data_IF_451256890871
#
_entry.id   IF_451256890871
#
_cell.length_a   1.000
_cell.length_b   1.000
_cell.length_c   1.000
_cell.angle_alpha   90.00
_cell.angle_beta   90.00
_cell.angle_gamma   90.00
#
_symmetry.space_group_name_H-M   'P 1'
#
loop_
_entity.id
_entity.type
_entity.pdbx_description
1 polymer ?
#
# COMPACT_ATOMS: atom_id res chain seq x y z
N UNK A 1 16.21 -10.32 -5.79
CA UNK A 1 16.56 -9.37 -4.63
C UNK A 1 15.62 -8.17 -4.49
N UNK A 2 14.81 -7.65 -3.89
CA UNK A 2 14.18 -6.29 -4.36
C UNK A 2 15.40 -5.08 -3.66
N UNK A 3 15.05 -4.29 -4.85
CA UNK A 3 16.13 -3.00 -4.55
C UNK A 3 15.44 -2.18 -3.29
N UNK A 4 16.12 -1.98 -2.23
CA UNK A 4 15.11 -0.90 -1.06
C UNK A 4 16.30 0.61 -1.20
N UNK A 5 15.30 1.53 -1.40
CA UNK A 5 15.78 2.38 -1.49
C UNK A 5 15.88 3.03 0.27
N UNK A 6 17.16 4.00 0.56
CA UNK A 6 16.88 4.54 1.61
C UNK A 6 16.06 6.03 1.61
N UNK A 7 14.92 5.78 2.40
CA UNK A 7 14.22 6.98 2.11
C UNK A 7 14.46 7.93 3.67
N UNK A 8 14.27 8.70 4.17
CA UNK A 8 14.63 9.51 5.40
C UNK A 8 13.03 9.83 6.74
N UNK A 9 12.23 9.44 5.77
CA UNK A 9 10.56 9.11 6.40
C UNK A 9 9.70 8.05 5.82
N UNK A 10 9.95 8.31 4.23
CA UNK A 10 8.74 7.17 4.24
C UNK A 10 9.35 5.48 4.31
N UNK A 11 8.42 5.00 4.87
CA UNK A 11 8.89 3.34 5.69
C UNK A 11 8.42 2.74 4.25
N UNK A 12 9.30 1.41 4.11
CA UNK A 12 8.69 0.43 3.76
C UNK A 12 9.13 0.59 2.08
N UNK A 13 9.77 1.39 1.55
CA UNK A 13 10.12 2.24 0.03
C UNK A 13 10.70 1.25 -0.57
N UNK A 14 10.28 0.29 -1.58
CA UNK A 14 11.09 -0.72 -2.35
C UNK A 14 10.51 -0.55 -3.43
N UNK A 15 11.41 -0.89 -4.98
CA UNK A 15 11.08 -1.32 -6.02
C UNK A 15 10.46 -3.30 -5.88
N UNK A 16 9.38 -3.45 -6.42
CA UNK A 16 8.75 -4.74 -6.16
C UNK A 16 8.73 -5.59 -7.39
N UNK A 17 9.59 -4.92 -8.34
CA UNK A 17 10.42 -5.83 -9.68
C UNK A 17 11.36 -6.38 -9.35
N UNK A 18 11.89 -6.40 -10.54
CA UNK A 18 13.86 -7.99 -10.75
C UNK A 18 13.43 -8.82 -9.90
N UNK A 19 12.28 -9.48 -9.60
CA UNK A 19 12.05 -10.77 -9.62
C UNK A 19 12.61 -11.90 -10.44
N UNK A 20 12.67 -13.14 -10.62
CA UNK A 20 12.57 -13.64 -11.52
C UNK A 20 11.30 -14.65 -11.70
N UNK A 21 9.99 -14.94 -12.80
CA UNK A 21 9.31 -15.54 -12.88
C UNK A 21 9.45 -16.92 -13.05
N UNK A 22 8.71 -17.86 -12.92
CA UNK A 22 8.81 -19.35 -12.98
C UNK A 22 9.45 -20.10 -14.16
N UNK A 23 8.94 -18.81 -15.08
CA UNK A 23 9.56 -19.14 -16.62
C UNK A 23 10.85 -18.45 -17.14
N UNK A 24 11.59 -18.10 -15.94
CA UNK A 24 12.43 -17.76 -16.21
C UNK A 24 12.83 -15.86 -16.53
N UNK A 25 11.80 -14.84 -16.95
CA UNK A 25 11.31 -13.81 -17.05
C UNK A 25 11.74 -13.48 -16.26
N UNK A 26 12.19 -12.23 -16.27
CA UNK A 26 12.61 -10.86 -15.07
C UNK A 26 11.99 -9.67 -15.02
N UNK A 27 10.96 -9.62 -13.93
CA UNK A 27 10.26 -8.12 -13.89
C UNK A 27 11.13 -6.90 -14.31
N UNK A 28 10.48 -6.09 -14.75
CA UNK A 28 11.26 -4.72 -14.84
C UNK A 28 11.35 -4.38 -14.13
N UNK A 29 12.80 -3.91 -13.12
CA UNK A 29 13.29 -2.75 -12.67
C UNK A 29 12.80 -1.29 -12.36
N UNK A 30 12.29 -0.31 -11.61
CA UNK A 30 12.34 1.06 -11.99
C UNK A 30 11.12 1.32 -12.06
N UNK A 31 10.02 0.04 -12.40
CA UNK A 31 8.77 0.14 -12.91
C UNK A 31 7.28 0.28 -11.74
N UNK A 32 8.08 -0.47 -10.80
CA UNK A 32 6.76 -1.07 -9.81
C UNK A 32 7.44 -0.37 -8.36
N UNK A 33 6.60 0.55 -7.67
CA UNK A 33 7.34 0.96 -6.45
C UNK A 33 6.26 0.46 -4.97
N UNK A 34 6.51 0.30 -3.85
CA UNK A 34 5.46 0.57 -3.16
C UNK A 34 6.24 1.24 -1.43
N UNK A 35 5.68 1.25 -0.44
CA UNK A 35 5.76 2.18 0.30
C UNK A 35 4.42 2.57 1.63
N UNK A 36 5.36 2.38 2.69
CA UNK A 36 4.25 3.22 3.59
C UNK A 36 3.73 4.16 3.34
N UNK A 37 3.09 4.75 4.10
CA UNK A 37 2.08 6.42 3.70
C UNK A 37 3.23 7.47 4.11
N UNK A 38 2.77 8.57 3.29
CA UNK A 38 4.00 9.60 2.52
C UNK A 38 3.34 11.06 3.65
N UNK A 39 2.52 10.92 4.79
CA UNK A 39 2.09 12.61 5.37
C UNK A 39 3.58 12.76 6.32
N UNK A 40 4.51 11.62 6.11
CA UNK A 40 5.89 12.04 6.86
C UNK A 40 7.12 12.94 5.98
N UNK A 41 6.80 12.24 4.41
CA UNK A 41 7.45 12.58 3.61
C UNK A 41 8.40 13.53 3.62
N UNK A 42 9.61 13.51 3.91
CA UNK A 42 10.88 14.81 4.10
C UNK A 42 10.65 15.46 2.58
N UNK A 43 11.71 16.64 1.87
CA UNK A 43 11.57 17.56 0.99
C UNK A 43 12.95 16.60 -0.04
N UNK A 44 13.51 15.78 0.26
CA UNK A 44 14.71 14.95 0.07
C UNK A 44 13.91 13.97 -0.41
N UNK A 45 12.81 13.05 0.48
CA UNK A 45 11.87 11.90 0.10
C UNK A 45 11.30 11.85 -1.10
N UNK A 46 10.86 13.68 -1.10
CA UNK A 46 9.77 14.15 -2.41
C UNK A 46 10.80 14.16 -3.57
N UNK A 47 12.27 14.67 -3.61
CA UNK A 47 13.51 14.50 -4.67
C UNK A 47 13.12 13.36 -5.08
N UNK A 48 13.61 11.91 -4.27
CA UNK A 48 14.08 10.90 -4.42
C UNK A 48 12.63 10.77 -5.44
N UNK A 49 11.21 10.46 -5.10
CA UNK A 49 10.28 10.40 -5.83
C UNK A 49 10.12 10.55 -7.42
N UNK A 50 10.73 11.89 -7.20
CA UNK A 50 10.62 12.96 -8.33
C UNK A 50 11.88 11.99 -9.43
N UNK A 51 13.19 11.79 -8.71
CA UNK A 51 14.28 10.88 -9.49
C UNK A 51 13.72 9.91 -9.73
N UNK A 52 13.39 9.08 -9.39
CA UNK A 52 13.13 7.93 -9.72
C UNK A 52 11.73 7.70 -10.98
N UNK A 53 11.43 9.04 -11.29
CA UNK A 53 10.62 9.03 -12.47
C UNK A 53 9.22 8.38 -11.66
N UNK A 54 8.11 8.59 -10.68
CA UNK A 54 6.99 8.20 -10.36
C UNK A 54 6.31 8.88 -10.65
N UNK A 55 5.14 8.17 -11.90
CA UNK A 55 4.14 9.34 -12.56
C UNK A 55 2.43 9.38 -11.82
N UNK A 56 2.60 7.92 -11.05
CA UNK A 56 1.59 7.60 -10.11
C UNK A 56 1.92 7.26 -8.94
N UNK A 57 0.78 7.50 -7.67
CA UNK A 57 0.74 7.45 -6.19
C UNK A 57 -0.92 6.99 -6.63
N UNK A 58 -1.03 5.57 -6.31
CA UNK A 58 -2.00 4.83 -5.77
C UNK A 58 -2.14 4.74 -3.90
N UNK A 59 -2.95 4.86 -3.20
CA UNK A 59 -3.32 5.44 -1.64
C UNK A 59 -4.39 4.56 -1.65
N UNK A 60 -4.14 2.93 -1.39
CA UNK A 60 -4.87 2.25 -0.35
C UNK A 60 -5.92 2.85 0.78
N UNK A 61 -5.53 3.81 1.66
CA UNK A 61 -5.98 4.10 3.22
C UNK A 61 -7.17 4.16 2.52
N UNK A 62 -7.78 4.15 3.96
CA UNK A 62 -9.36 4.29 3.69
C UNK A 62 -9.58 6.42 3.90
N UNK A 63 -10.66 6.54 3.66
CA UNK A 63 -10.83 8.43 3.87
C UNK A 63 -10.22 9.08 5.29
N UNK A 64 -11.12 7.98 6.32
CA UNK A 64 -10.16 8.49 7.63
C UNK A 64 -8.70 8.20 8.33
N UNK A 65 -8.49 7.36 7.42
CA UNK A 65 -6.70 7.45 7.51
C UNK A 65 -5.75 8.66 6.89
N UNK A 66 -6.35 8.89 5.44
CA UNK A 66 -5.96 9.89 4.73
C UNK A 66 -5.73 11.49 5.21
N UNK A 67 -7.39 11.42 5.69
CA UNK A 67 -7.55 12.54 6.65
C UNK A 67 -7.12 12.88 7.48
N UNK A 68 -7.05 12.04 8.83
CA UNK A 68 -6.04 12.38 9.94
C UNK A 68 -4.60 12.58 9.39
N UNK A 69 -3.83 11.89 8.36
CA UNK A 69 -2.57 12.00 7.99
C UNK A 69 -2.72 12.28 6.62
N UNK A 70 -2.88 13.12 5.93
CA UNK A 70 -2.84 13.35 4.20
C UNK A 70 -1.61 13.38 3.85
N UNK A 71 -0.89 12.81 2.92
CA UNK A 71 0.22 12.40 2.17
C UNK A 71 0.86 13.96 1.57
N UNK A 72 2.15 14.10 2.33
CA UNK A 72 2.73 15.76 2.19
C UNK A 72 3.39 15.98 0.08
N UNK A 73 2.69 14.86 -0.69
CA UNK A 73 3.06 15.34 -2.33
C UNK A 73 1.70 16.08 -2.74
N UNK A 74 2.75 17.55 -3.15
CA UNK A 74 2.29 18.31 -3.78
C UNK A 74 1.88 19.00 -5.11
N UNK A 75 0.82 19.14 -5.56
CA UNK A 75 0.87 19.09 -7.08
C UNK A 75 1.24 19.07 -8.28
N UNK A 76 2.21 20.32 -7.63
CA UNK A 76 3.34 21.31 -8.99
C UNK A 76 4.78 19.47 -8.98
N UNK A 77 4.38 18.57 -8.35
CA UNK A 77 5.29 17.77 -9.14
C UNK A 77 4.88 16.87 -9.58
N UNK A 78 3.36 16.91 -9.82
CA UNK A 78 2.75 16.35 -11.65
C UNK A 78 2.88 15.31 -11.80
N UNK A 79 2.61 14.80 -10.33
CA UNK A 79 2.62 13.32 -9.93
C UNK A 79 1.44 12.79 -10.14
N UNK A 80 0.72 12.58 -10.53
CA UNK A 80 -0.97 12.01 -10.29
C UNK A 80 -1.35 10.94 -9.46
N UNK A 81 -2.04 11.13 -8.68
CA UNK A 81 -2.65 10.65 -7.15
C UNK A 81 -3.68 10.45 -7.61
N UNK A 82 -4.11 8.57 -7.28
CA UNK A 82 -5.23 8.30 -7.50
C UNK A 82 -5.50 7.10 -5.88
N UNK A 83 -6.35 7.61 -5.42
CA UNK A 83 -7.55 7.16 -4.35
C UNK A 83 -8.14 5.71 -4.39
N UNK A 84 -7.52 4.95 -3.54
CA UNK A 84 -8.59 3.47 -3.94
C UNK A 84 -8.82 2.90 -2.73
N UNK A 85 -9.94 3.14 -1.96
CA UNK A 85 -9.71 3.43 -0.30
C UNK A 85 -10.42 1.67 0.16
N UNK A 86 -9.77 0.88 0.85
CA UNK A 86 -9.41 -0.86 1.39
C UNK A 86 -9.36 -0.54 2.15
N UNK A 87 -10.78 -0.68 3.18
CA UNK A 87 -11.04 -1.47 4.47
C UNK A 87 -11.19 -2.37 5.02
N UNK A 88 -10.09 -2.78 5.16
CA UNK A 88 -9.74 -4.28 6.11
C UNK A 88 -10.46 -4.15 7.39
N UNK A 89 -11.01 -5.51 7.96
CA UNK A 89 -11.63 -6.17 9.23
C UNK A 89 -10.29 -5.82 10.47
N UNK A 90 -9.42 -5.84 9.91
CA UNK A 90 -8.49 -5.48 10.69
C UNK A 90 -8.25 -3.85 11.80
N UNK A 91 -8.71 -2.95 10.52
CA UNK A 91 -8.99 -1.54 11.18
C UNK A 91 -9.99 -1.31 12.38
N UNK A 92 -11.10 -2.02 11.56
CA UNK A 92 -12.59 -1.74 12.30
C UNK A 92 -12.45 -2.42 13.41
N UNK A 93 -12.57 -3.61 13.34
CA UNK A 93 -12.33 -4.71 14.76
C UNK A 93 -11.67 -4.12 16.30
N UNK A 94 -10.18 -4.13 15.54
CA UNK A 94 -8.88 -3.57 16.32
C UNK A 94 -9.40 -2.32 17.37
N UNK A 95 -10.03 -1.42 16.34
CA UNK A 95 -10.49 -0.28 17.22
C UNK A 95 -11.54 -0.56 17.84
N UNK A 96 -12.60 -1.04 17.45
CA UNK A 96 -14.21 -1.14 18.07
C UNK A 96 -13.81 -2.45 19.38
N UNK A 97 -12.86 -3.15 18.93
CA UNK A 97 -13.09 -4.16 20.37
C UNK A 97 -12.38 -3.58 21.26
N UNK A 98 -11.11 -2.63 20.88
CA UNK A 98 -9.75 -2.27 21.90
C UNK A 98 -10.88 -0.94 22.69
N UNK A 99 -11.84 -0.36 22.37
CA UNK A 99 -12.60 0.70 22.98
C UNK A 99 -13.30 0.11 23.80
N UNK A 100 -14.18 -0.77 23.43
CA UNK A 100 -15.37 -1.62 23.77
C UNK A 100 -14.57 -2.29 24.89
N UNK A 101 -13.39 -2.96 24.74
CA UNK A 101 -13.33 -3.58 26.33
C UNK A 101 -12.67 -2.52 26.92
N UNK A 102 -11.85 -2.07 26.79
CA UNK A 102 -11.21 -0.53 27.44
C UNK A 102 -12.29 0.29 28.44
N UNK A 103 -13.42 0.23 28.03
CA UNK A 103 -14.66 0.90 28.13
C UNK A 103 -15.33 -0.09 29.26
N UNK A 104 -15.29 -1.29 29.16
CA UNK A 104 -16.51 -2.08 30.12
C UNK A 104 -15.60 -3.20 30.91
N UNK A 105 -14.32 -3.15 30.94
CA UNK A 105 -13.38 -4.26 31.53
C UNK A 105 -12.08 -3.86 32.17
N UNK A 106 -11.09 -2.73 31.51
CA UNK A 106 -10.48 -1.90 32.40
C UNK A 106 -8.91 -3.22 31.71
N UNK A 107 -9.29 -3.93 30.96
CA UNK A 107 -8.03 -5.09 30.42
C UNK A 107 -8.47 -5.32 28.91
N UNK A 108 -7.41 -5.12 28.20
CA UNK A 108 -7.73 -5.76 27.05
C UNK A 108 -7.88 -7.24 27.27
N UNK A 109 -8.96 -7.63 26.16
CA UNK A 109 -9.16 -9.23 25.56
C UNK A 109 -7.89 -10.13 24.88
N UNK A 110 -7.27 -10.70 25.20
CA UNK A 110 -6.36 -11.03 24.20
C UNK A 110 -6.37 -11.12 22.83
N UNK A 111 -6.76 -10.26 21.90
CA UNK A 111 -6.39 -10.35 20.71
C UNK A 111 -5.95 -11.01 20.08
N UNK A 112 -6.34 -12.29 19.08
CA UNK A 112 -5.88 -12.69 18.51
C UNK A 112 -5.69 -12.26 16.84
N UNK A 113 -4.16 -11.67 16.45
CA UNK A 113 -4.28 -11.09 15.85
C UNK A 113 -4.03 -12.03 14.64
N UNK A 114 -3.63 -13.44 14.90
CA UNK A 114 -3.61 -14.06 13.55
C UNK A 114 -4.97 -14.27 12.84
N UNK A 115 -5.98 -14.21 13.38
CA UNK A 115 -7.48 -14.23 12.84
C UNK A 115 -7.94 -13.24 11.84
N UNK A 116 -7.21 -12.19 13.32
CA UNK A 116 -8.19 -10.99 12.75
C UNK A 116 -7.00 -10.73 10.50
N UNK A 117 -6.23 -11.08 10.57
CA UNK A 117 -5.11 -11.06 9.68
C UNK A 117 -5.75 -11.98 8.60
N UNK A 118 -5.91 -13.26 9.21
CA UNK A 118 -6.12 -13.99 7.82
C UNK A 118 -8.00 -13.58 7.32
N UNK A 119 -8.98 -13.10 8.21
CA UNK A 119 -10.30 -12.75 7.88
C UNK A 119 -9.83 -11.59 6.54
N UNK A 120 -9.55 -10.89 7.10
CA UNK A 120 -8.97 -9.23 6.73
C UNK A 120 -8.12 -9.69 5.49
N UNK A 121 -7.29 -10.90 4.83
CA UNK A 121 -6.78 -11.50 4.05
C UNK A 121 -7.94 -12.01 2.93
N UNK A 122 -8.77 -12.38 3.51
CA UNK A 122 -10.37 -13.27 2.76
C UNK A 122 -11.29 -12.04 2.40
N UNK A 123 -11.01 -11.27 3.27
CA UNK A 123 -11.79 -10.20 2.55
C UNK A 123 -11.66 -9.34 1.72
N UNK A 124 -10.05 -8.97 1.38
CA UNK A 124 -9.70 -8.56 0.02
C UNK A 124 -9.80 -9.31 -1.19
N UNK A 125 -9.90 -10.91 -1.04
CA UNK A 125 -10.90 -11.73 -2.42
C UNK A 125 -12.20 -11.55 -1.84
N UNK A 126 -12.84 -11.71 -0.90
CA UNK A 126 -14.31 -11.52 -0.91
C UNK A 126 -14.97 -10.31 -1.24
N UNK A 127 -14.61 -9.71 -0.47
CA UNK A 127 -15.41 -8.05 -0.58
C UNK A 127 -15.14 -7.04 -1.35
N UNK A 128 -13.67 -6.97 -1.53
CA UNK A 128 -13.04 -5.72 -2.27
C UNK A 128 -12.00 -5.93 -3.65
N UNK A 129 -13.08 -6.82 -4.07
CA UNK A 129 -12.16 -7.44 -5.83
C UNK A 129 -12.87 -5.87 -6.80
N UNK A 130 -13.96 -5.07 -6.54
CA UNK A 130 -13.96 -4.18 -7.20
C UNK A 130 -12.20 -3.31 -7.34
N UNK A 131 -12.32 -2.92 -6.21
CA UNK A 131 -10.91 -2.24 -5.46
C UNK A 131 -9.74 -2.52 -6.07
N UNK A 132 -9.66 -4.05 -5.94
CA UNK A 132 -8.40 -4.67 -6.64
C UNK A 132 -8.48 -4.63 -8.06
N UNK A 133 -9.56 -4.63 -8.17
CA UNK A 133 -9.55 -4.51 -9.78
C UNK A 133 -9.31 -3.50 -10.81
N UNK A 134 -9.53 -2.17 -9.57
CA UNK A 134 -9.10 -0.81 -10.05
C UNK A 134 -7.64 -0.55 -10.01
N UNK A 135 -7.35 -1.25 -8.86
CA UNK A 135 -5.21 -0.96 -9.26
C UNK A 135 -4.89 -2.06 -9.81
N UNK A 136 -5.23 -3.41 -10.58
CA UNK A 136 -4.88 -3.80 -11.29
C UNK A 136 -5.09 -3.41 -12.63
N UNK A 137 -6.34 -2.29 -13.13
CA UNK A 137 -6.37 -1.83 -14.67
C UNK A 137 -5.39 -0.41 -14.73
N UNK A 138 -4.63 0.22 -13.42
CA UNK A 138 -4.09 1.45 -12.81
C UNK A 138 -2.05 0.76 -13.16
N UNK A 139 -2.05 -0.62 -12.98
CA UNK A 139 -1.00 -1.17 -13.47
C UNK A 139 -0.93 -1.13 -14.72
N UNK A 140 -1.66 -1.78 -15.49
CA UNK A 140 -2.06 -2.16 -16.86
C UNK A 140 -1.94 -1.59 -17.89
N UNK A 141 -2.38 0.21 -17.34
CA UNK A 141 -2.00 1.04 -18.75
C UNK A 141 -0.72 1.67 -18.02
N UNK A 142 0.35 1.78 -19.37
CA UNK A 142 1.34 2.07 -19.57
C UNK A 142 1.59 3.23 -19.12
N UNK A 143 0.64 4.08 -19.06
CA UNK A 143 0.61 5.87 -18.68
C UNK A 143 1.15 5.71 -17.42
N UNK A 144 -0.02 5.41 -16.40
CA UNK A 144 0.52 5.25 -15.20
C UNK A 144 2.11 4.47 -14.63
N UNK A 145 2.70 4.35 -15.25
CA UNK A 145 4.24 3.89 -14.50
C UNK A 145 5.02 4.67 -15.32
N UNK A 146 6.33 5.14 -14.49
CA UNK A 146 6.20 4.28 -13.23
C UNK A 146 5.49 4.70 -11.66
N UNK A 147 4.41 3.77 -10.91
CA UNK A 147 3.71 3.64 -10.27
C UNK A 147 4.16 3.30 -9.04
N UNK A 148 3.88 4.19 -7.68
CA UNK A 148 3.95 3.82 -6.34
C UNK A 148 2.92 3.68 -5.95
N UNK A 149 2.17 2.04 -5.44
CA UNK A 149 1.61 1.70 -4.28
C UNK A 149 1.65 1.90 -3.00
N UNK A 150 0.64 2.22 -1.97
CA UNK A 150 1.07 2.91 -0.76
C UNK A 150 -0.29 2.21 0.19
N UNK A 151 -0.01 2.03 0.87
CA UNK A 151 -1.09 1.95 2.39
C UNK A 151 -0.40 2.45 3.76
N UNK A 152 -1.07 2.28 4.92
CA UNK A 152 -0.75 3.08 6.45
C UNK A 152 1.11 2.66 6.35
N UNK A 153 1.19 1.00 6.66
CA UNK A 153 2.30 0.62 6.81
C UNK A 153 3.03 -0.09 5.22
N UNK A 154 2.31 -0.19 4.78
CA UNK A 154 3.26 -0.29 3.24
C UNK A 154 2.98 -1.67 3.06
N UNK A 155 2.20 -2.45 3.91
CA UNK A 155 2.02 -4.63 4.58
C UNK A 155 1.51 -4.83 3.87
N UNK A 156 0.01 -4.62 4.66
CA UNK A 156 -0.94 -5.73 4.24
C UNK A 156 -1.93 -5.18 3.05
N UNK A 157 -2.60 -4.21 2.74
CA UNK A 157 -3.17 -3.66 1.58
C UNK A 157 -2.16 -3.91 0.49
N UNK A 158 -1.18 -3.13 0.44
CA UNK A 158 0.45 -2.99 -0.72
C UNK A 158 0.68 -4.33 -0.79
N UNK A 159 0.61 -4.93 0.08
CA UNK A 159 1.30 -6.25 0.25
C UNK A 159 0.81 -7.39 -0.58
N UNK A 160 -0.52 -7.38 -0.69
CA UNK A 160 -1.65 -7.84 -1.37
C UNK A 160 -2.06 -7.81 -2.64
N UNK A 161 -1.58 -6.51 -3.57
CA UNK A 161 -1.77 -5.77 -4.76
C UNK A 161 -0.56 -6.49 -4.94
N UNK A 162 0.79 -5.83 -4.35
CA UNK A 162 2.18 -6.69 -4.76
C UNK A 162 1.91 -8.09 -5.38
N UNK A 163 1.75 -9.21 -4.52
CA UNK A 163 1.82 -10.35 -4.54
C UNK A 163 0.45 -10.59 -5.74
N UNK A 164 -0.32 -9.70 -5.75
CA UNK A 164 -1.37 -10.12 -7.17
C UNK A 164 -0.82 -9.79 -8.34
N UNK A 165 -0.15 -8.99 -8.37
CA UNK A 165 0.65 -8.36 -9.58
C UNK A 165 1.67 -9.48 -9.80
N UNK A 166 2.47 -9.66 -9.10
CA UNK A 166 3.55 -10.34 -9.08
C UNK A 166 2.89 -12.22 -9.47
N UNK A 167 2.33 -12.81 -9.05
CA UNK A 167 1.29 -13.98 -9.47
C UNK A 167 0.98 -13.79 -11.20
N UNK A 168 0.10 -12.59 -11.21
CA UNK A 168 0.15 -12.52 -12.94
C UNK A 168 0.93 -12.27 -13.66
N UNK A 169 2.14 -11.56 -13.64
CA UNK A 169 3.10 -11.74 -14.26
C UNK A 169 4.09 -13.49 -14.31
N UNK A 170 4.00 -14.05 -13.51
CA UNK A 170 4.30 -15.48 -13.22
C UNK A 170 5.75 -15.50 -12.57
#
# INVERSE_FOLDING_TARGET
MTEKYSMDAIENFRDFGGYVSQSGAKLKSGILFRSGALDEATDNDLEKLTSLGIQTICDLRTDQERNRWPDRVPANLGIKQVHIPVSGSMQTEANELSRLSSWLFGRARKTNYAEIAQRTYTEYVTRFQAEFSKVLKLFSDSSNLPILIHCTAGKDRTGFSCAVVQLILG
#
